data_IF_895185914509
#
_entry.id   IF_895185914509
#
_cell.length_a   1.000
_cell.length_b   1.000
_cell.length_c   1.000
_cell.angle_alpha   90.00
_cell.angle_beta   90.00
_cell.angle_gamma   90.00
#
_symmetry.space_group_name_H-M   'P 1'
#
loop_
_entity.id
_entity.type
_entity.pdbx_description
1 polymer ?
#
# COMPACT_ATOMS: atom_id res chain seq x y z
N UNK A 1 -13.11 9.71 1.92
CA UNK A 1 -12.80 8.49 0.72
C UNK A 1 -12.30 7.17 1.21
N UNK A 2 -12.23 6.24 1.11
CA UNK A 2 -11.48 4.71 1.52
C UNK A 2 -10.05 4.73 1.10
N UNK A 3 -9.63 4.39 1.50
CA UNK A 3 -8.21 3.78 1.59
C UNK A 3 -7.41 3.73 -0.01
N UNK A 4 -8.26 2.87 -0.22
CA UNK A 4 -8.29 2.24 -1.38
C UNK A 4 -8.65 3.36 -2.62
N UNK A 5 -9.44 4.09 -2.46
CA UNK A 5 -10.24 5.23 -3.32
C UNK A 5 -9.13 6.46 -3.20
N UNK A 6 -8.55 6.80 -2.33
CA UNK A 6 -6.74 6.95 -2.49
C UNK A 6 -5.39 6.76 -2.74
N UNK A 7 -5.54 5.15 -2.22
CA UNK A 7 -4.40 5.02 -3.45
C UNK A 7 -4.80 4.97 -5.05
N UNK A 8 -5.67 4.86 -5.56
CA UNK A 8 -6.22 4.78 -7.02
C UNK A 8 -5.77 6.08 -7.68
N UNK A 9 -5.77 7.26 -6.87
CA UNK A 9 -5.84 8.81 -7.31
C UNK A 9 -4.33 9.35 -7.40
N UNK A 10 -3.67 8.06 -6.78
CA UNK A 10 -2.29 8.89 -6.84
C UNK A 10 -1.47 9.19 -8.27
N UNK A 11 -1.14 10.39 -8.56
CA UNK A 11 -0.72 10.48 -9.63
C UNK A 11 0.78 11.55 -9.93
N UNK A 12 1.46 12.19 -8.32
CA UNK A 12 2.44 12.78 -8.40
C UNK A 12 3.11 11.85 -7.03
N UNK A 13 4.49 12.69 -6.87
CA UNK A 13 4.62 12.52 -5.48
C UNK A 13 4.32 13.04 -4.05
N UNK A 14 3.78 14.41 -4.47
CA UNK A 14 2.65 15.08 -3.51
C UNK A 14 1.78 14.27 -2.68
N UNK A 15 0.85 12.87 -3.98
CA UNK A 15 0.17 12.54 -3.63
C UNK A 15 0.56 11.48 -3.16
N UNK A 16 1.62 10.77 -3.33
CA UNK A 16 1.82 9.59 -2.64
C UNK A 16 2.47 9.57 -0.99
N UNK A 17 3.11 11.25 -1.10
CA UNK A 17 3.53 11.58 0.23
C UNK A 17 1.71 11.49 1.16
N UNK A 18 0.92 12.16 0.99
CA UNK A 18 -0.51 12.17 0.92
C UNK A 18 -0.95 11.05 1.51
N UNK A 19 -0.74 9.98 0.63
CA UNK A 19 -1.36 8.44 0.88
C UNK A 19 -0.65 8.14 1.72
N UNK A 20 0.75 8.32 2.01
CA UNK A 20 1.19 7.44 3.18
C UNK A 20 1.24 7.50 4.27
N UNK A 21 0.56 9.12 4.37
CA UNK A 21 -0.05 9.91 5.69
C UNK A 21 -1.06 9.23 5.91
N UNK A 22 -1.87 8.59 5.01
CA UNK A 22 -3.12 8.45 5.18
C UNK A 22 -2.94 6.93 5.70
N UNK A 23 -2.26 6.28 4.92
CA UNK A 23 -2.11 4.90 5.44
C UNK A 23 -1.48 4.41 6.65
N UNK A 24 -0.72 5.27 7.26
CA UNK A 24 -0.29 5.26 8.70
C UNK A 24 -1.25 5.82 9.46
N UNK A 25 -2.07 6.66 9.34
CA UNK A 25 -3.64 6.78 9.79
C UNK A 25 -4.49 6.00 10.10
N UNK A 26 -4.80 5.01 8.69
CA UNK A 26 -5.47 3.75 8.44
C UNK A 26 -4.71 2.81 9.42
N UNK A 27 -3.76 2.23 9.42
CA UNK A 27 -3.36 1.49 10.62
C UNK A 27 -3.56 1.45 12.02
N UNK A 28 -3.26 3.12 12.09
CA UNK A 28 -3.59 3.62 13.76
C UNK A 28 -4.82 3.39 14.54
N UNK A 29 -5.95 3.51 13.03
CA UNK A 29 -7.37 3.60 13.51
C UNK A 29 -8.32 2.24 13.50
N UNK A 30 -7.75 1.37 12.24
CA UNK A 30 -8.15 0.34 11.56
C UNK A 30 -6.99 -0.99 12.16
N UNK A 31 -6.60 -1.17 12.76
CA UNK A 31 -5.56 -1.95 13.67
C UNK A 31 -5.62 -3.47 13.06
N UNK A 32 -7.09 -3.36 13.51
CA UNK A 32 -7.82 -4.98 13.74
C UNK A 32 -8.44 -5.36 11.83
N UNK A 33 -8.45 -4.59 11.44
CA UNK A 33 -8.34 -5.31 9.69
C UNK A 33 -7.12 -5.21 9.39
N UNK A 34 -5.79 -5.05 9.74
CA UNK A 34 -5.01 -5.57 9.09
C UNK A 34 -4.17 -6.80 10.06
N UNK A 35 -3.73 -7.42 8.36
CA UNK A 35 -3.42 -8.87 8.46
C UNK A 35 -1.69 -8.80 9.24
N UNK A 36 -1.13 -7.51 8.99
CA UNK A 36 0.40 -7.61 9.18
C UNK A 36 0.79 -6.33 10.14
N UNK A 37 0.71 -6.75 11.13
CA UNK A 37 1.09 -5.87 12.22
C UNK A 37 2.21 -5.12 12.70
N UNK A 38 3.84 -6.44 12.46
CA UNK A 38 4.59 -6.20 12.56
C UNK A 38 5.81 -5.56 11.14
N UNK A 39 6.17 -5.16 10.91
CA UNK A 39 7.40 -4.58 10.21
C UNK A 39 7.43 -5.85 9.19
N UNK A 40 7.66 -7.03 9.78
CA UNK A 40 8.84 -7.67 9.29
C UNK A 40 7.57 -8.78 8.79
N UNK A 41 6.29 -8.62 9.39
CA UNK A 41 5.37 -9.14 8.71
C UNK A 41 4.83 -8.26 7.22
N UNK A 42 5.28 -7.17 7.44
CA UNK A 42 4.41 -5.96 6.26
C UNK A 42 5.19 -6.54 5.16
N UNK A 43 6.40 -6.19 5.21
CA UNK A 43 7.51 -6.34 4.22
C UNK A 43 7.05 -7.56 3.83
N UNK A 44 7.19 -8.51 3.96
CA UNK A 44 6.97 -10.33 3.58
C UNK A 44 5.54 -10.48 2.82
N UNK A 45 4.57 -9.59 3.31
CA UNK A 45 3.29 -9.03 2.12
C UNK A 45 3.73 -8.55 1.17
N UNK A 46 4.41 -7.44 1.19
CA UNK A 46 4.53 -6.24 -0.44
C UNK A 46 5.35 -7.15 -0.71
N UNK A 47 6.80 -8.26 -0.79
CA UNK A 47 7.63 -8.80 -1.28
C UNK A 47 6.80 -9.91 -1.90
N UNK A 48 5.69 -10.51 -1.00
CA UNK A 48 5.30 -12.11 -1.56
C UNK A 48 3.81 -11.05 -2.83
N UNK A 49 3.13 -9.94 -2.43
CA UNK A 49 2.77 -9.42 -3.53
C UNK A 49 3.30 -9.28 -4.72
N UNK A 50 3.99 -8.27 -5.26
CA UNK A 50 5.19 -8.00 -5.61
C UNK A 50 5.32 -8.84 -6.84
N UNK A 51 5.62 -10.18 -6.07
CA UNK A 51 6.46 -11.51 -6.80
C UNK A 51 4.95 -12.27 -7.48
N UNK A 52 3.79 -12.10 -6.84
CA UNK A 52 2.43 -12.88 -7.37
C UNK A 52 1.92 -12.07 -8.77
N UNK A 53 1.91 -10.55 -8.29
CA UNK A 53 1.26 -9.82 -9.44
C UNK A 53 1.67 -9.51 -10.64
N UNK A 54 0.75 -9.57 -11.60
CA UNK A 54 1.57 -9.51 -13.06
C UNK A 54 0.99 -7.64 -13.53
N UNK A 55 0.49 -7.29 -12.72
CA UNK A 55 -0.39 -5.95 -13.25
C UNK A 55 0.85 -4.40 -13.22
N UNK A 56 1.72 -4.90 -11.92
CA UNK A 56 2.88 -3.76 -12.50
C UNK A 56 3.71 -3.85 -13.63
N UNK A 57 4.06 -2.18 -14.02
CA UNK A 57 4.88 -2.59 -15.05
C UNK A 57 6.57 -1.83 -14.86
N UNK A 58 7.43 -2.78 -15.87
CA UNK A 58 8.62 -2.52 -15.80
C UNK A 58 9.08 -0.75 -15.39
N UNK A 59 7.92 0.41 -16.16
CA UNK A 59 8.39 1.76 -15.42
C UNK A 59 7.02 2.06 -14.62
N UNK A 60 7.18 1.65 -13.51
CA UNK A 60 6.30 1.77 -12.26
C UNK A 60 5.81 3.49 -12.24
N UNK A 61 4.75 3.37 -11.89
CA UNK A 61 4.05 5.52 -11.88
C UNK A 61 3.62 5.34 -10.10
N UNK A 62 3.47 6.45 -9.92
CA UNK A 62 3.32 6.83 -8.65
C UNK A 62 2.25 5.86 -7.82
N UNK A 63 1.27 5.87 -8.28
CA UNK A 63 0.37 4.92 -8.17
C UNK A 63 0.71 3.06 -7.69
N UNK A 64 1.70 2.82 -8.66
CA UNK A 64 1.94 1.67 -8.50
C UNK A 64 2.77 1.53 -7.08
N UNK A 65 3.72 2.46 -6.86
CA UNK A 65 4.40 2.72 -5.07
C UNK A 65 2.95 2.55 -4.03
N UNK A 66 1.40 3.34 -4.53
CA UNK A 66 1.10 3.31 -3.43
C UNK A 66 0.19 2.00 -3.20
N UNK A 67 -0.28 1.39 -4.75
CA UNK A 67 -0.45 -0.42 -4.75
C UNK A 67 0.57 -1.20 -3.80
N UNK A 68 1.66 -0.99 -4.02
CA UNK A 68 2.62 -1.76 -3.15
C UNK A 68 2.67 -1.90 -2.17
N UNK A 69 2.68 -0.23 -0.96
CA UNK A 69 2.72 -0.10 0.17
C UNK A 69 1.17 -0.43 0.59
N UNK A 70 -0.30 -0.50 -0.37
CA UNK A 70 -0.79 -1.16 0.47
C UNK A 70 -1.46 -2.49 0.09
N UNK A 71 -0.43 -3.22 -0.35
CA UNK A 71 -0.82 -4.87 -0.42
C UNK A 71 -0.13 -5.36 1.13
N UNK A 72 0.83 -4.18 1.85
CA UNK A 72 1.48 -4.89 3.06
C UNK A 72 0.20 -4.73 4.23
N UNK A 73 -0.80 -4.12 3.58
CA UNK A 73 -2.27 -4.45 5.04
C UNK A 73 -2.85 -5.37 4.79
N UNK A 74 -2.65 -6.19 3.71
CA UNK A 74 -3.71 -7.25 3.52
C UNK A 74 -3.43 -8.38 3.00
N UNK A 75 -2.17 -8.42 2.57
CA UNK A 75 -1.39 -10.06 1.60
C UNK A 75 -0.74 -10.75 2.63
N UNK A 76 -1.21 -12.00 2.59
CA UNK A 76 -0.41 -13.23 3.37
C UNK A 76 0.69 -13.36 2.52
#
# INVERSE_FOLDING_TARGET
MDIYEKCDDVRTKEDLIAFIKSLKVDLDKNKDEWENLSLEMYLDAIEAWMTDTNTLSDKPNWNSFAQILLSGRFYE
#
